data_IF_160697611814
#
_entry.id   IF_160697611814
#
_cell.length_a   1.000
_cell.length_b   1.000
_cell.length_c   1.000
_cell.angle_alpha   90.00
_cell.angle_beta   90.00
_cell.angle_gamma   90.00
#
_symmetry.space_group_name_H-M   'P 1'
#
loop_
_entity.id
_entity.type
_entity.pdbx_description
1 polymer ?
#
# COMPACT_ATOMS: atom_id res chain seq x y z
N UNK A 1 -14.97 40.26 17.18
CA UNK A 1 -16.13 39.48 16.96
C UNK A 1 -15.53 39.42 15.34
N UNK A 2 -14.19 38.95 14.70
CA UNK A 2 -14.10 38.44 13.27
C UNK A 2 -13.26 37.23 13.65
N UNK A 3 -13.51 36.30 13.91
CA UNK A 3 -13.46 34.80 14.27
C UNK A 3 -13.72 33.80 12.62
N UNK A 4 -14.15 34.61 11.18
CA UNK A 4 -15.00 33.43 10.56
C UNK A 4 -14.34 34.17 9.42
N UNK A 5 -13.10 34.64 8.89
CA UNK A 5 -12.46 34.70 7.54
C UNK A 5 -11.67 34.23 7.32
N UNK A 6 -11.27 32.69 8.29
CA UNK A 6 -10.06 31.50 7.43
C UNK A 6 -10.80 30.43 6.94
N UNK A 7 -12.24 30.03 6.75
CA UNK A 7 -12.68 29.48 6.40
C UNK A 7 -13.32 29.23 5.03
N UNK A 8 -13.52 30.36 4.48
CA UNK A 8 -14.12 30.24 2.78
C UNK A 8 -12.62 30.10 1.56
N UNK A 9 -11.32 30.49 2.05
CA UNK A 9 -10.15 30.51 1.39
C UNK A 9 -9.92 29.02 1.05
N UNK A 10 -10.14 28.25 1.49
CA UNK A 10 -9.79 26.98 1.75
C UNK A 10 -10.45 25.79 0.10
N UNK A 11 -12.04 26.50 -0.11
CA UNK A 11 -12.77 25.80 -0.99
C UNK A 11 -12.40 26.10 -2.06
N UNK A 12 -11.36 26.83 -2.89
CA UNK A 12 -11.03 27.22 -3.78
C UNK A 12 -9.90 27.04 -4.81
N UNK A 13 -8.93 26.25 -4.28
CA UNK A 13 -8.06 25.78 -5.43
C UNK A 13 -8.14 24.17 -5.43
N UNK A 14 -9.51 24.09 -6.50
CA UNK A 14 -9.46 23.22 -7.16
C UNK A 14 -9.37 23.22 -9.17
N UNK A 15 -8.47 23.15 -9.52
CA UNK A 15 -7.78 23.29 -10.93
C UNK A 15 -6.83 23.81 -10.72
N UNK A 16 -5.60 22.81 -11.53
CA UNK A 16 -4.42 23.58 -12.60
C UNK A 16 -3.45 23.42 -12.15
N UNK A 17 -2.31 22.67 -11.97
CA UNK A 17 -0.82 22.59 -12.47
C UNK A 17 -0.67 21.30 -12.54
N UNK A 18 -0.11 20.58 -13.73
CA UNK A 18 0.97 19.35 -14.05
C UNK A 18 1.69 19.39 -14.13
N UNK A 19 2.24 20.10 -12.42
CA UNK A 19 3.76 20.21 -12.45
C UNK A 19 3.65 20.24 -11.04
N UNK A 20 3.99 18.97 -9.92
CA UNK A 20 4.57 18.71 -9.12
C UNK A 20 5.49 17.38 -9.47
N UNK A 21 6.39 18.79 -10.18
CA UNK A 21 7.43 18.60 -10.54
C UNK A 21 8.80 19.63 -9.58
N UNK A 22 8.29 19.61 -8.30
CA UNK A 22 8.92 20.33 -7.43
C UNK A 22 9.49 19.52 -6.38
N UNK A 23 10.48 19.09 -6.87
CA UNK A 23 11.58 18.67 -5.39
C UNK A 23 11.86 19.31 -4.53
N UNK A 24 10.92 19.43 -3.67
CA UNK A 24 11.67 20.33 -2.22
C UNK A 24 10.88 19.55 -1.14
N UNK A 25 11.90 18.27 -1.37
CA UNK A 25 12.58 17.86 -0.06
C UNK A 25 11.72 17.04 1.11
N UNK A 26 10.45 16.35 0.23
CA UNK A 26 9.75 15.44 1.06
C UNK A 26 10.18 14.16 0.24
N UNK A 27 11.85 13.53 0.79
CA UNK A 27 12.24 12.63 0.50
C UNK A 27 11.50 10.77 1.52
N UNK A 28 10.22 10.64 -0.13
CA UNK A 28 9.65 9.96 0.71
C UNK A 28 9.95 8.70 0.36
N UNK A 29 9.54 7.26 1.78
CA UNK A 29 10.08 6.17 1.03
C UNK A 29 8.93 5.53 0.04
N UNK A 30 9.50 4.77 -0.81
CA UNK A 30 8.58 4.23 -2.05
C UNK A 30 8.66 2.64 -1.75
N UNK A 31 7.31 2.22 -1.34
CA UNK A 31 7.25 0.41 -1.94
C UNK A 31 6.59 0.01 -2.94
N UNK A 32 7.26 -0.62 -3.73
CA UNK A 32 6.20 -1.09 -4.70
C UNK A 32 5.53 -2.65 -4.70
N UNK A 33 4.37 -2.67 -5.01
CA UNK A 33 3.38 -3.96 -4.64
C UNK A 33 2.91 -4.39 -5.94
N UNK A 34 3.54 -5.40 -5.71
CA UNK A 34 2.89 -6.22 -6.92
C UNK A 34 2.10 -7.61 -7.13
N UNK A 35 1.28 -7.53 -8.19
CA UNK A 35 -0.40 -8.11 -8.12
C UNK A 35 0.24 -9.32 -8.78
N UNK A 36 -0.75 -10.88 -8.85
CA UNK A 36 -0.50 -11.74 -9.69
C UNK A 36 -2.17 -12.29 -10.04
N UNK A 37 -2.34 -12.92 -11.16
CA UNK A 37 -3.14 -13.42 -11.63
C UNK A 37 -4.27 -13.30 -10.83
N UNK A 38 -5.25 -13.51 -10.13
CA UNK A 38 -7.18 -12.93 -9.92
C UNK A 38 -6.76 -11.79 -9.08
N UNK A 39 -5.41 -11.99 -8.03
CA UNK A 39 -5.23 -10.40 -7.32
C UNK A 39 -5.03 -8.87 -8.59
N UNK A 40 -4.46 -9.31 -9.11
CA UNK A 40 -4.24 -8.49 -10.38
C UNK A 40 -5.46 -8.14 -11.10
N UNK A 41 -6.26 -9.43 -11.53
CA UNK A 41 -7.66 -8.98 -12.25
C UNK A 41 -8.50 -8.51 -11.38
N UNK A 42 -8.36 -8.65 -10.03
CA UNK A 42 -9.65 -7.69 -9.25
C UNK A 42 -9.21 -6.23 -8.66
N UNK A 43 -7.97 -6.07 -9.04
CA UNK A 43 -7.13 -4.90 -8.56
C UNK A 43 -7.32 -3.97 -10.05
N UNK A 44 -7.23 -4.86 -11.38
CA UNK A 44 -6.92 -3.89 -12.62
C UNK A 44 -5.66 -3.44 -13.41
N UNK A 45 -4.80 -3.64 -11.91
CA UNK A 45 -3.13 -3.08 -12.40
C UNK A 45 -1.92 -4.21 -11.76
N UNK A 46 -0.69 -4.15 -12.41
CA UNK A 46 0.26 -5.21 -12.28
C UNK A 46 0.87 -5.14 -10.86
N UNK A 47 1.29 -3.62 -10.62
CA UNK A 47 1.93 -2.94 -9.69
C UNK A 47 1.23 -1.49 -9.32
N UNK A 48 1.42 -1.39 -7.99
CA UNK A 48 0.94 -0.02 -7.38
C UNK A 48 2.12 0.92 -6.29
N UNK A 49 2.61 1.49 -6.48
CA UNK A 49 3.51 2.17 -5.42
C UNK A 49 3.37 3.49 -4.20
N UNK A 50 3.01 2.65 -3.50
CA UNK A 50 2.64 3.45 -2.47
C UNK A 50 3.99 4.25 -1.83
N UNK A 51 3.90 6.06 -1.37
CA UNK A 51 5.16 6.20 -0.52
C UNK A 51 4.41 6.89 0.71
N UNK A 52 5.39 6.70 1.61
CA UNK A 52 5.09 6.83 2.69
C UNK A 52 6.05 8.22 3.42
N UNK A 53 5.80 9.09 4.50
CA UNK A 53 7.00 9.65 5.01
C UNK A 53 8.70 9.10 5.15
N UNK A 54 9.34 10.16 4.98
CA UNK A 54 10.57 9.83 5.66
C UNK A 54 10.75 9.10 7.04
N UNK A 55 11.63 8.48 7.02
CA UNK A 55 11.75 8.00 8.95
C UNK A 55 10.78 7.34 9.32
N UNK A 56 9.39 6.83 8.44
CA UNK A 56 8.81 6.14 9.13
C UNK A 56 9.40 4.64 9.57
N UNK A 57 9.42 3.61 10.26
CA UNK A 57 9.61 2.59 9.96
C UNK A 57 7.94 1.92 9.64
N UNK A 58 7.98 1.84 8.36
CA UNK A 58 7.29 1.05 7.27
C UNK A 58 7.03 -0.49 7.44
N UNK A 59 6.01 -0.92 8.12
CA UNK A 59 5.81 -2.80 7.99
C UNK A 59 5.28 -3.41 6.62
N UNK A 60 5.08 -4.90 6.40
CA UNK A 60 4.02 -4.94 5.75
C UNK A 60 2.78 -4.84 6.62
N UNK A 61 2.87 -5.14 7.28
CA UNK A 61 1.10 -4.52 7.87
C UNK A 61 0.79 -3.27 7.03
N UNK A 62 1.67 -2.37 7.71
CA UNK A 62 0.99 -0.96 7.42
C UNK A 62 0.97 -0.66 6.03
N UNK A 63 1.60 -1.29 5.00
CA UNK A 63 1.15 -1.58 3.52
C UNK A 63 0.15 -2.33 3.48
N UNK A 64 -0.52 -3.57 3.61
CA UNK A 64 -1.27 -4.54 3.38
C UNK A 64 -2.56 -2.90 4.24
N UNK A 65 -2.40 -2.20 5.03
CA UNK A 65 -3.59 -1.27 5.64
C UNK A 65 -3.51 -0.54 4.30
N UNK A 66 -2.57 -0.01 3.71
CA UNK A 66 -2.92 1.14 3.16
C UNK A 66 -3.39 0.86 1.88
N UNK A 67 -3.26 -0.73 1.52
CA UNK A 67 -3.81 -1.47 0.62
C UNK A 67 -5.25 -1.38 0.71
N UNK A 68 -5.93 -1.97 1.74
CA UNK A 68 -7.22 -1.84 2.55
C UNK A 68 -7.92 -1.23 2.14
N UNK A 69 -7.35 0.55 2.40
CA UNK A 69 -7.21 1.70 2.28
C UNK A 69 -8.41 2.35 0.90
N UNK A 70 -7.20 2.48 0.27
CA UNK A 70 -7.03 2.30 -1.39
C UNK A 70 -8.31 1.26 -2.38
N UNK A 71 -8.50 0.16 -1.87
CA UNK A 71 -9.54 -0.91 -2.22
C UNK A 71 -10.74 -1.54 -1.89
N UNK A 72 -10.45 -0.96 -0.63
CA UNK A 72 -11.88 -1.61 0.51
C UNK A 72 -12.32 -3.13 0.10
N UNK A 73 -13.24 -3.63 0.49
CA UNK A 73 -13.71 -4.31 0.97
C UNK A 73 -13.38 -5.73 -0.55
N UNK A 74 -13.42 -5.66 -1.33
CA UNK A 74 -12.66 -6.83 -2.20
C UNK A 74 -11.71 -7.24 -1.99
N UNK A 75 -10.65 -6.03 -1.62
CA UNK A 75 -9.18 -6.89 -0.99
C UNK A 75 -8.96 -7.17 0.25
N UNK A 76 -9.91 -6.92 0.97
CA UNK A 76 -10.00 -7.32 2.39
C UNK A 76 -10.72 -8.88 2.18
N UNK A 77 -11.77 -9.02 1.75
CA UNK A 77 -12.48 -10.25 1.46
C UNK A 77 -11.27 -11.53 1.13
N UNK A 78 -10.04 -10.65 0.19
CA UNK A 78 -9.06 -11.45 -0.79
C UNK A 78 -8.43 -11.62 0.25
N UNK A 79 -7.33 -10.90 0.95
CA UNK A 79 -6.21 -10.75 1.59
C UNK A 79 -6.71 -11.38 3.24
N UNK A 80 -7.64 -10.92 3.70
CA UNK A 80 -7.90 -11.65 5.49
C UNK A 80 -9.08 -12.75 5.06
N UNK A 81 -8.86 -13.41 6.53
CA UNK A 81 -9.67 -14.32 6.76
C UNK A 81 -11.06 -13.72 8.00
N UNK A 82 -12.46 -13.85 7.26
CA UNK A 82 -13.57 -12.80 7.73
C UNK A 82 -13.67 -13.27 9.36
N UNK A 83 -13.12 -14.76 9.92
CA UNK A 83 -13.36 -15.39 11.11
C UNK A 83 -11.95 -15.09 12.00
N UNK A 84 -11.15 -15.05 11.57
CA UNK A 84 -9.98 -14.77 12.45
C UNK A 84 -9.00 -13.51 12.23
N UNK A 85 -9.48 -12.59 11.30
CA UNK A 85 -8.96 -11.10 10.87
C UNK A 85 -7.16 -11.30 10.75
N UNK A 86 -7.02 -12.88 10.59
CA UNK A 86 -5.67 -12.59 9.96
C UNK A 86 -5.52 -12.72 8.53
N UNK A 87 -3.84 -12.94 7.57
CA UNK A 87 -4.11 -12.93 6.22
C UNK A 87 -4.08 -13.97 6.30
N UNK A 88 -4.83 -14.70 5.45
CA UNK A 88 -4.97 -16.29 4.63
C UNK A 88 -3.88 -16.80 4.38
N UNK A 89 -3.59 -17.83 5.07
CA UNK A 89 -2.24 -18.65 5.02
C UNK A 89 -2.13 -19.07 3.85
N UNK A 90 -2.88 -19.33 2.69
CA UNK A 90 -2.54 -19.93 1.68
C UNK A 90 -2.11 -18.81 0.66
N UNK A 91 -1.62 -17.58 1.02
CA UNK A 91 -0.98 -16.01 0.66
C UNK A 91 0.40 -16.29 1.03
N UNK A 92 1.24 -16.20 -0.28
CA UNK A 92 2.73 -15.92 0.21
C UNK A 92 2.80 -14.42 -0.04
N UNK A 93 3.28 -14.04 1.19
CA UNK A 93 3.72 -12.43 0.84
C UNK A 93 5.15 -12.20 0.89
N UNK A 94 6.10 -11.83 -0.19
CA UNK A 94 7.74 -11.84 -0.29
C UNK A 94 8.08 -10.80 -0.51
N UNK A 95 8.79 -10.09 0.76
CA UNK A 95 10.17 -8.77 0.32
C UNK A 95 11.06 -9.42 -0.46
N UNK A 96 11.36 -8.45 -1.64
CA UNK A 96 12.49 -9.08 -2.87
C UNK A 96 12.13 -10.38 -2.72
N UNK A 97 11.61 -10.83 -2.96
CA UNK A 97 11.30 -12.60 -3.38
C UNK A 97 11.91 -13.38 -1.86
N UNK A 98 11.98 -13.06 -0.79
CA UNK A 98 12.34 -13.64 0.24
C UNK A 98 10.49 -13.45 1.19
N UNK A 99 10.08 -14.76 1.60
CA UNK A 99 9.04 -14.77 2.14
C UNK A 99 9.30 -14.37 3.60
N UNK A 100 7.86 -13.16 3.90
CA UNK A 100 7.99 -12.89 5.07
C UNK A 100 7.89 -13.68 6.77
N UNK A 101 7.46 -15.01 6.10
CA UNK A 101 7.11 -16.30 7.26
C UNK A 101 8.63 -16.12 7.54
N UNK A 102 9.78 -16.02 6.69
CA UNK A 102 11.34 -16.66 7.04
C UNK A 102 11.92 -15.00 7.63
N UNK A 103 11.22 -13.86 7.39
CA UNK A 103 11.65 -12.74 8.17
C UNK A 103 11.19 -12.32 9.35
N UNK A 104 10.50 -10.99 9.62
CA UNK A 104 9.78 -10.97 11.00
C UNK A 104 8.20 -10.99 10.68
N UNK A 105 7.84 -11.49 9.72
CA UNK A 105 6.27 -11.52 9.09
C UNK A 105 5.58 -10.17 8.61
N UNK A 106 4.64 -9.89 9.21
CA UNK A 106 3.94 -9.42 9.34
C UNK A 106 4.51 -7.32 9.67
N UNK A 107 5.45 -7.65 10.44
CA UNK A 107 6.44 -6.40 10.96
C UNK A 107 7.58 -6.50 10.49
N UNK A 108 7.92 -7.15 9.42
CA UNK A 108 9.16 -7.28 8.44
C UNK A 108 9.11 -5.14 7.91
N UNK A 109 9.93 -4.99 8.15
CA UNK A 109 10.39 -3.27 7.77
C UNK A 109 10.55 -3.28 6.48
N UNK A 110 10.20 -2.10 5.27
CA UNK A 110 10.20 -1.94 4.21
C UNK A 110 11.27 -1.02 4.26
N UNK A 111 12.21 -0.68 3.19
CA UNK A 111 12.94 -0.01 2.64
C UNK A 111 13.05 1.30 1.32
N UNK A 112 13.14 2.26 1.09
CA UNK A 112 13.01 2.31 -0.56
C UNK A 112 13.34 1.45 -1.37
N UNK A 113 12.46 1.72 -2.52
CA UNK A 113 12.93 0.53 -3.77
C UNK A 113 12.28 -0.64 -3.10
N UNK A 114 12.41 -0.84 -2.32
CA UNK A 114 11.58 -2.76 -2.09
C UNK A 114 10.22 -2.66 -2.91
N UNK A 115 9.98 -3.97 -2.92
CA UNK A 115 8.68 -4.94 -3.70
C UNK A 115 8.33 -5.66 -2.50
N UNK A 116 6.83 -5.49 -2.50
CA UNK A 116 6.04 -6.40 -1.86
C UNK A 116 5.16 -6.94 -2.56
N UNK A 117 5.61 -8.39 -3.37
CA UNK A 117 4.91 -9.03 -4.10
C UNK A 117 3.62 -10.39 -3.23
N UNK A 118 2.44 -10.12 -3.90
CA UNK A 118 1.33 -10.96 -2.87
C UNK A 118 1.27 -12.32 -3.89
N UNK A 119 1.16 -13.10 -3.65
CA UNK A 119 1.16 -14.06 -4.71
C UNK A 119 0.06 -15.17 -4.18
N UNK A 120 -1.41 -15.37 -5.01
CA UNK A 120 -1.84 -16.72 -4.35
C UNK A 120 -1.14 -18.29 -4.55
N UNK A 121 -2.14 -19.16 -4.34
CA UNK A 121 -1.38 -20.22 -4.14
C UNK A 121 -1.57 -20.50 -5.68
N UNK A 122 0.01 -21.01 -5.44
CA UNK A 122 0.22 -21.22 -7.62
C UNK A 122 -0.49 -23.23 -7.35
N UNK A 123 -1.64 -22.87 -8.52
CA UNK A 123 -2.33 -24.11 -8.88
C UNK A 123 -0.80 -24.75 -10.09
N UNK A 124 -0.63 -25.52 -9.36
CA UNK A 124 0.34 -26.40 -10.29
C UNK A 124 -0.52 -26.97 -11.08
N UNK A 125 -0.02 -27.19 -12.84
CA UNK A 125 -0.38 -27.71 -13.27
C UNK A 125 0.19 -29.32 -13.65
#
# INVERSE_FOLDING_TARGET
>A
MIRLAYETVLMRYSLISPLFSYCYGVCTLQVSIRFFTSLRELIGKKEETLAFPQGASVTVDMVLSSLVKLYGKPFVEYIYNHKTGEVKGFLQLLVNGKSIATLSGLKTELATGDVLAILPPVGGG
#
